data_IF_626633214045
#
_entry.id   IF_626633214045
#
_cell.length_a   1.000
_cell.length_b   1.000
_cell.length_c   1.000
_cell.angle_alpha   90.00
_cell.angle_beta   90.00
_cell.angle_gamma   90.00
#
_symmetry.space_group_name_H-M   'P 1'
#
loop_
_entity.id
_entity.type
_entity.pdbx_description
1 polymer ?
#
# COMPACT_ATOMS: atom_id res chain seq x y z
N UNK A 1 -21.97 -53.80 -2.42
CA UNK A 1 -22.59 -52.65 -3.33
C UNK A 1 -22.59 -51.41 -2.70
N UNK A 2 -22.69 -50.34 -4.05
CA UNK A 2 -21.69 -49.46 -3.72
C UNK A 2 -21.90 -48.38 -2.40
N UNK A 3 -21.61 -47.72 -1.68
CA UNK A 3 -21.18 -46.18 -1.10
C UNK A 3 -20.39 -45.20 -2.35
N UNK A 4 -21.13 -45.01 -3.45
CA UNK A 4 -20.61 -43.59 -3.88
C UNK A 4 -20.24 -42.64 -2.82
N UNK A 5 -19.29 -42.19 -2.96
CA UNK A 5 -18.74 -41.03 -2.04
C UNK A 5 -18.56 -40.38 -3.13
N UNK A 6 -19.44 -39.29 -3.13
CA UNK A 6 -19.52 -38.01 -3.97
C UNK A 6 -18.41 -37.39 -3.03
N UNK A 7 -17.06 -37.27 -3.64
CA UNK A 7 -16.40 -36.00 -3.25
C UNK A 7 -17.22 -34.73 -4.05
N UNK A 8 -17.91 -33.83 -3.06
CA UNK A 8 -18.04 -32.57 -3.71
C UNK A 8 -16.24 -31.68 -3.79
N UNK A 9 -16.28 -32.31 -5.14
CA UNK A 9 -15.36 -31.03 -6.12
C UNK A 9 -15.74 -29.58 -5.80
N UNK A 10 -15.52 -28.36 -4.92
CA UNK A 10 -16.21 -27.36 -4.61
C UNK A 10 -15.22 -26.49 -6.23
N UNK A 11 -16.29 -26.27 -7.00
CA UNK A 11 -15.93 -25.64 -8.62
C UNK A 11 -14.71 -24.39 -8.35
N UNK A 12 -13.84 -25.24 -8.62
CA UNK A 12 -12.38 -24.05 -8.65
C UNK A 12 -12.90 -23.33 -9.94
N UNK A 13 -12.75 -22.14 -9.28
CA UNK A 13 -13.57 -20.41 -10.67
C UNK A 13 -11.88 -20.46 -11.14
N UNK A 14 -11.87 -20.74 -12.25
CA UNK A 14 -10.58 -19.97 -12.86
C UNK A 14 -10.25 -18.33 -13.22
N UNK A 15 -11.18 -18.26 -12.07
CA UNK A 15 -11.36 -16.40 -12.68
C UNK A 15 -10.67 -15.52 -11.54
N UNK A 16 -9.71 -14.56 -11.54
CA UNK A 16 -9.34 -14.17 -10.25
C UNK A 16 -9.95 -13.83 -8.98
N UNK A 17 -9.65 -13.76 -7.88
CA UNK A 17 -10.21 -13.35 -6.68
C UNK A 17 -10.83 -12.04 -7.45
N UNK A 18 -10.06 -10.57 -7.27
CA UNK A 18 -10.33 -9.53 -7.68
C UNK A 18 -11.47 -9.48 -8.47
N UNK A 19 -11.47 -9.88 -9.48
CA UNK A 19 -12.53 -10.08 -10.85
C UNK A 19 -14.07 -10.86 -10.24
N UNK A 20 -13.84 -11.78 -9.39
CA UNK A 20 -15.12 -11.93 -8.80
C UNK A 20 -15.59 -11.32 -7.93
N UNK A 21 -14.77 -10.48 -7.28
CA UNK A 21 -15.19 -9.39 -6.12
C UNK A 21 -15.97 -7.92 -6.81
N UNK A 22 -15.24 -7.74 -7.81
CA UNK A 22 -15.82 -6.54 -8.68
C UNK A 22 -16.77 -6.92 -9.89
N UNK A 23 -17.18 -7.94 -9.85
CA UNK A 23 -18.35 -8.28 -10.56
C UNK A 23 -19.39 -8.37 -9.75
N UNK A 24 -19.15 -8.92 -8.48
CA UNK A 24 -20.63 -9.21 -7.24
C UNK A 24 -20.97 -7.86 -6.84
N UNK A 25 -19.83 -6.91 -6.40
CA UNK A 25 -20.33 -5.78 -6.18
C UNK A 25 -21.62 -4.64 -7.17
N UNK A 26 -20.72 -5.05 -8.74
CA UNK A 26 -21.42 -4.75 -10.11
C UNK A 26 -23.12 -4.90 -10.08
N UNK A 27 -23.09 -6.35 -10.05
CA UNK A 27 -24.60 -6.74 -9.42
C UNK A 27 -25.23 -6.69 -8.25
N UNK A 28 -24.67 -6.40 -7.12
CA UNK A 28 -25.53 -6.09 -6.06
C UNK A 28 -25.63 -4.47 -6.06
N UNK A 29 -24.62 -3.85 -6.65
CA UNK A 29 -25.49 -2.12 -6.47
C UNK A 29 -26.16 -1.91 -7.76
N UNK A 30 -26.84 -2.81 -8.78
CA UNK A 30 -27.47 -2.60 -9.65
C UNK A 30 -28.29 -1.69 -9.76
N UNK A 31 -29.12 -1.91 -8.33
CA UNK A 31 -30.62 -1.08 -8.42
C UNK A 31 -30.43 -0.22 -7.34
N UNK A 32 -28.95 0.43 -7.10
CA UNK A 32 -28.93 1.22 -5.68
C UNK A 32 -29.13 2.74 -6.67
N UNK A 33 -29.54 3.81 -5.59
CA UNK A 33 -29.73 5.39 -6.07
C UNK A 33 -28.52 5.85 -6.20
N UNK A 34 -27.51 5.23 -5.86
CA UNK A 34 -26.15 5.78 -5.09
C UNK A 34 -24.96 4.80 -5.90
N UNK A 35 -25.49 4.35 -6.69
CA UNK A 35 -24.41 3.58 -7.21
C UNK A 35 -22.97 3.57 -7.42
N UNK A 36 -22.13 2.88 -6.80
CA UNK A 36 -20.83 3.41 -7.79
C UNK A 36 -20.08 2.06 -8.18
N UNK A 37 -20.67 1.42 -9.50
CA UNK A 37 -20.69 0.17 -9.77
C UNK A 37 -20.09 0.96 -11.67
N UNK A 38 -20.09 2.48 -12.03
CA UNK A 38 -19.16 2.99 -13.19
C UNK A 38 -18.49 2.48 -12.77
N UNK A 39 -17.60 2.75 -11.38
CA UNK A 39 -15.87 3.53 -10.64
C UNK A 39 -15.52 1.63 -11.03
N UNK A 40 -16.37 0.71 -10.46
CA UNK A 40 -16.21 -0.72 -10.95
C UNK A 40 -15.81 -1.18 -11.85
N UNK A 41 -16.59 -0.78 -13.19
CA UNK A 41 -16.32 -1.01 -14.10
C UNK A 41 -15.43 -0.69 -14.71
N UNK A 42 -14.82 0.29 -14.96
CA UNK A 42 -13.91 1.29 -14.88
C UNK A 42 -12.37 0.68 -14.58
N UNK A 43 -12.46 0.02 -13.09
CA UNK A 43 -11.28 -1.13 -12.82
C UNK A 43 -11.60 -2.47 -13.30
N UNK A 44 -11.99 -2.07 -13.50
CA UNK A 44 -12.67 -3.83 -14.13
C UNK A 44 -11.96 -3.99 -15.14
N UNK A 45 -12.19 -3.14 -16.25
CA UNK A 45 -12.15 -3.24 -17.80
C UNK A 45 -9.88 -3.04 -17.73
N UNK A 46 -9.67 -1.47 -16.62
CA UNK A 46 -8.33 -1.26 -16.76
C UNK A 46 -7.37 -2.85 -16.77
N UNK A 47 -7.89 -3.46 -15.24
CA UNK A 47 -7.30 -4.80 -15.15
C UNK A 47 -7.62 -6.03 -15.77
N UNK A 48 -8.71 -6.44 -16.43
CA UNK A 48 -8.49 -6.89 -17.66
C UNK A 48 -8.20 -6.88 -19.24
N UNK A 49 -7.50 -5.68 -19.62
CA UNK A 49 -7.07 -5.32 -20.80
C UNK A 49 -5.50 -5.89 -20.81
N UNK A 50 -5.19 -6.44 -21.78
CA UNK A 50 -3.71 -7.19 -22.09
C UNK A 50 -2.32 -6.26 -21.20
N UNK A 51 -1.76 -7.09 -21.15
CA UNK A 51 -0.76 -6.68 -20.29
C UNK A 51 0.14 -5.68 -21.10
N UNK A 52 0.58 -5.64 -22.20
CA UNK A 52 1.07 -5.03 -23.12
C UNK A 52 0.18 -3.83 -24.18
N UNK A 53 -0.94 -3.38 -23.21
CA UNK A 53 -1.81 -2.63 -23.98
C UNK A 53 -1.12 -1.65 -23.49
N UNK A 54 -0.63 -0.43 -24.14
CA UNK A 54 -0.15 0.77 -23.61
C UNK A 54 -1.17 1.82 -23.46
N UNK A 55 -2.62 1.66 -23.87
CA UNK A 55 -3.36 2.77 -23.96
C UNK A 55 -4.52 2.40 -22.51
N UNK A 56 -4.24 1.30 -21.53
CA UNK A 56 -5.50 0.69 -21.09
C UNK A 56 -5.75 1.97 -19.70
N UNK A 57 -4.76 2.70 -19.26
CA UNK A 57 -4.32 3.56 -18.42
C UNK A 57 -5.12 4.65 -18.69
N UNK A 58 -4.57 5.17 -19.94
CA UNK A 58 -5.51 6.48 -20.69
C UNK A 58 -6.45 6.13 -20.75
N UNK A 59 -7.15 5.64 -21.37
CA UNK A 59 -8.72 4.88 -21.22
C UNK A 59 -9.83 4.89 -20.13
N UNK A 60 -8.99 4.19 -18.76
CA UNK A 60 -9.64 3.96 -18.02
C UNK A 60 -9.85 6.09 -17.08
N UNK A 61 -8.51 6.32 -17.46
CA UNK A 61 -8.59 7.63 -16.76
C UNK A 61 -9.67 8.55 -17.43
N UNK A 62 -9.42 8.97 -18.78
CA UNK A 62 -10.90 9.48 -19.86
C UNK A 62 -11.76 8.89 -19.69
N UNK A 63 -12.41 7.44 -19.16
CA UNK A 63 -13.81 7.25 -18.79
C UNK A 63 -14.22 7.72 -17.66
N UNK A 64 -13.54 7.73 -16.39
CA UNK A 64 -13.33 8.23 -15.00
C UNK A 64 -13.40 10.10 -15.45
N UNK A 65 -13.11 10.35 -16.01
CA UNK A 65 -13.13 12.06 -16.13
C UNK A 65 -14.52 12.86 -16.97
N UNK A 66 -14.90 11.55 -17.80
CA UNK A 66 -16.54 11.38 -18.66
C UNK A 66 -17.49 11.49 -17.21
N UNK A 67 -17.30 10.34 -16.72
CA UNK A 67 -18.26 9.66 -15.74
C UNK A 67 -18.40 11.27 -14.43
N UNK A 68 -17.26 12.28 -14.59
CA UNK A 68 -16.99 13.22 -13.62
C UNK A 68 -18.10 14.55 -14.32
N UNK A 69 -17.71 14.24 -15.58
CA UNK A 69 -18.15 15.23 -16.50
C UNK A 69 -19.32 15.62 -16.74
N UNK A 70 -19.90 14.34 -17.34
CA UNK A 70 -21.51 13.79 -16.91
C UNK A 70 -22.23 14.20 -16.05
N UNK A 71 -21.79 13.83 -14.92
CA UNK A 71 -22.33 14.33 -13.03
C UNK A 71 -22.66 15.90 -13.43
N UNK A 72 -21.59 16.50 -14.16
CA UNK A 72 -21.72 18.11 -13.92
C UNK A 72 -22.23 18.74 -14.63
N UNK A 73 -23.02 18.14 -16.06
CA UNK A 73 -24.27 18.60 -16.90
C UNK A 73 -25.60 18.52 -15.96
N UNK A 74 -25.68 17.61 -15.24
CA UNK A 74 -26.99 17.15 -14.78
C UNK A 74 -27.05 18.08 -13.77
N UNK A 75 -26.06 18.32 -12.62
CA UNK A 75 -25.81 18.80 -11.49
C UNK A 75 -25.67 20.48 -11.37
N UNK A 76 -25.84 21.23 -11.90
CA UNK A 76 -25.68 22.87 -12.41
C UNK A 76 -24.80 23.32 -11.42
N UNK A 77 -23.45 22.07 -11.14
CA UNK A 77 -22.01 22.68 -10.53
C UNK A 77 -21.85 23.85 -10.18
N UNK A 78 -20.93 24.33 -9.14
CA UNK A 78 -20.29 25.58 -9.44
C UNK A 78 -19.24 25.90 -8.36
N UNK A 79 -17.86 26.50 -8.58
CA UNK A 79 -17.17 26.93 -7.48
C UNK A 79 -17.40 27.26 -6.06
N UNK A 80 -16.47 26.66 -5.29
CA UNK A 80 -15.51 25.71 -5.13
C UNK A 80 -16.47 24.28 -5.59
N UNK A 81 -15.97 23.21 -5.87
CA UNK A 81 -16.28 22.32 -6.79
C UNK A 81 -16.50 21.20 -5.68
N UNK A 82 -16.87 21.06 -4.67
CA UNK A 82 -16.17 19.90 -3.63
C UNK A 82 -16.71 18.39 -3.99
N UNK A 83 -17.66 17.92 -4.90
CA UNK A 83 -17.86 16.90 -5.28
C UNK A 83 -17.02 16.16 -6.01
N UNK A 84 -16.08 16.93 -6.83
CA UNK A 84 -14.70 16.65 -6.90
C UNK A 84 -13.79 15.10 -6.67
N UNK A 85 -14.05 15.94 -4.90
CA UNK A 85 -13.52 15.34 -4.18
C UNK A 85 -14.16 13.68 -3.82
N UNK A 86 -15.73 13.72 -4.02
CA UNK A 86 -16.26 12.64 -3.68
C UNK A 86 -16.01 11.63 -4.51
N UNK A 87 -16.13 12.19 -6.39
CA UNK A 87 -15.44 11.29 -7.37
C UNK A 87 -13.98 10.42 -7.32
N UNK A 88 -13.26 11.59 -6.90
CA UNK A 88 -11.97 11.21 -6.61
C UNK A 88 -11.69 9.91 -5.52
N UNK A 89 -12.62 10.44 -4.23
CA UNK A 89 -12.75 9.00 -3.30
C UNK A 89 -13.59 7.75 -3.54
N UNK A 90 -14.11 7.73 -4.26
CA UNK A 90 -15.47 6.52 -4.79
C UNK A 90 -14.03 5.51 -5.69
N UNK A 91 -13.61 6.55 -6.73
CA UNK A 91 -12.62 5.47 -7.49
C UNK A 91 -11.37 5.21 -6.77
N UNK A 92 -10.83 6.02 -5.67
CA UNK A 92 -9.95 5.60 -5.26
C UNK A 92 -10.47 4.10 -4.17
N UNK A 93 -11.48 4.55 -3.43
CA UNK A 93 -11.87 2.77 -2.73
C UNK A 93 -11.98 2.21 -3.40
N UNK A 94 -12.38 1.84 -5.10
CA UNK A 94 -12.51 0.57 -5.41
C UNK A 94 -11.08 0.49 -6.19
N UNK A 95 -10.27 1.79 -6.26
CA UNK A 95 -8.92 0.43 -6.17
C UNK A 95 -7.89 0.30 -5.24
N UNK A 96 -8.09 0.62 -4.00
CA UNK A 96 -7.79 0.40 -3.21
C UNK A 96 -8.79 -0.89 -2.30
N UNK A 97 -9.82 -1.44 -2.16
CA UNK A 97 -10.50 -2.53 -2.16
C UNK A 97 -9.96 -4.04 -3.25
N UNK A 98 -9.65 -3.50 -4.76
CA UNK A 98 -9.27 -3.99 -5.51
C UNK A 98 -7.68 -4.54 -5.29
N UNK A 99 -6.93 -3.63 -4.52
CA UNK A 99 -5.38 -3.91 -4.41
C UNK A 99 -4.95 -4.99 -3.21
N UNK A 100 -6.64 -4.79 -2.27
CA UNK A 100 -6.23 -6.46 -1.53
C UNK A 100 -6.11 -7.21 -2.07
N UNK A 101 -6.85 -7.73 -3.43
CA UNK A 101 -7.06 -9.03 -4.17
C UNK A 101 -6.30 -9.35 -5.02
N UNK A 102 -5.50 -8.14 -5.25
CA UNK A 102 -4.35 -8.02 -6.79
C UNK A 102 -3.34 -8.41 -5.77
N UNK A 103 -2.36 -9.59 -6.22
CA UNK A 103 -0.70 -9.68 -5.95
C UNK A 103 0.05 -8.24 -5.83
N UNK A 104 0.41 -8.11 -5.05
CA UNK A 104 1.25 -6.90 -5.37
C UNK A 104 2.49 -6.50 -6.34
N UNK A 105 2.80 -7.62 -6.93
CA UNK A 105 4.18 -7.36 -7.77
C UNK A 105 3.67 -7.91 -9.18
N UNK A 106 2.44 -7.91 -9.52
CA UNK A 106 2.06 -7.63 -10.67
C UNK A 106 1.64 -6.78 -11.58
N UNK A 107 1.40 -6.70 -12.65
CA UNK A 107 1.16 -5.72 -13.83
C UNK A 107 -0.20 -4.77 -13.19
N UNK A 108 -1.22 -5.68 -12.86
CA UNK A 108 -2.42 -5.35 -12.66
C UNK A 108 -2.26 -4.51 -11.21
N UNK A 109 -1.42 -4.41 -10.55
CA UNK A 109 -1.24 -3.87 -9.36
C UNK A 109 -0.87 -2.24 -9.44
N UNK A 110 0.69 -2.65 -10.45
CA UNK A 110 0.79 -1.35 -10.74
C UNK A 110 0.22 -0.82 -11.68
N UNK A 111 -0.86 -1.20 -12.63
CA UNK A 111 -1.85 -0.41 -12.99
C UNK A 111 -2.95 0.14 -12.42
N UNK A 112 -3.42 0.24 -11.09
CA UNK A 112 -4.06 0.98 -9.78
C UNK A 112 -3.25 2.45 -9.91
N UNK A 113 -2.16 1.95 -9.86
CA UNK A 113 -1.09 2.91 -9.28
C UNK A 113 -1.29 3.83 -10.50
N UNK A 114 -0.51 3.72 -12.08
CA UNK A 114 -0.65 4.18 -13.21
C UNK A 114 -2.05 4.97 -13.19
N UNK A 115 -3.27 4.68 -13.16
CA UNK A 115 -4.44 4.81 -13.00
C UNK A 115 -4.76 6.19 -11.96
N UNK A 116 -4.24 6.23 -10.77
CA UNK A 116 -4.33 7.00 -10.13
C UNK A 116 -3.51 8.24 -10.30
N UNK A 117 -2.31 8.00 -10.36
CA UNK A 117 -1.51 9.08 -11.04
C UNK A 117 -1.87 10.08 -12.73
N UNK A 118 -2.19 8.82 -13.57
CA UNK A 118 -2.94 9.68 -14.33
C UNK A 118 -3.96 10.61 -14.17
N UNK A 119 -4.78 10.13 -13.47
CA UNK A 119 -6.30 11.19 -12.48
C UNK A 119 -5.27 12.69 -12.05
N UNK A 120 -4.41 11.97 -11.39
CA UNK A 120 -3.82 13.79 -11.01
C UNK A 120 -3.27 14.64 -12.06
N UNK A 121 -2.49 13.83 -13.25
CA UNK A 121 -2.11 13.98 -14.06
C UNK A 121 -2.89 15.04 -15.00
N UNK A 122 -3.21 14.73 -15.43
CA UNK A 122 -4.52 15.05 -16.48
C UNK A 122 -5.47 16.22 -15.51
N UNK A 123 -5.62 16.27 -14.53
CA UNK A 123 -6.61 17.09 -13.54
C UNK A 123 -6.21 18.43 -14.07
N UNK A 124 -7.73 19.38 -13.52
CA UNK A 124 -7.41 20.96 -14.17
C UNK A 124 -6.61 21.34 -12.59
N UNK A 125 -6.19 22.56 -12.29
CA UNK A 125 -5.72 23.44 -11.19
C UNK A 125 -7.36 24.12 -10.34
N UNK A 126 -8.17 24.39 -11.06
CA UNK A 126 -9.69 25.21 -10.94
C UNK A 126 -10.46 24.88 -11.83
N UNK A 127 -11.61 24.91 -11.42
CA UNK A 127 -13.34 24.24 -12.13
C UNK A 127 -13.70 25.54 -13.05
N UNK A 128 -13.71 25.18 -13.89
CA UNK A 128 -14.53 26.48 -14.75
C UNK A 128 -15.73 25.77 -15.06
N UNK A 129 -16.72 26.66 -15.04
CA UNK A 129 -18.21 26.58 -15.41
C UNK A 129 -18.61 26.22 -16.80
N UNK A 130 -17.53 26.20 -17.69
CA UNK A 130 -17.84 26.76 -19.44
C UNK A 130 -17.21 25.17 -19.72
N UNK A 131 -16.26 25.19 -19.32
CA UNK A 131 -15.61 23.34 -19.55
C UNK A 131 -15.20 22.89 -18.13
N UNK A 132 -16.40 22.51 -17.62
CA UNK A 132 -16.08 21.42 -16.69
C UNK A 132 -14.91 20.41 -16.47
N UNK A 133 -14.01 20.44 -16.55
CA UNK A 133 -12.77 18.95 -16.19
C UNK A 133 -12.73 19.25 -14.36
N UNK A 134 -12.23 17.81 -14.39
CA UNK A 134 -11.90 17.34 -13.18
C UNK A 134 -10.82 17.99 -12.35
N UNK A 135 -10.66 18.67 -10.98
CA UNK A 135 -10.35 19.21 -10.07
C UNK A 135 -9.53 18.33 -9.29
N UNK A 136 -8.16 18.08 -9.20
CA UNK A 136 -7.79 17.02 -8.12
C UNK A 136 -7.50 17.75 -6.66
N UNK A 137 -8.71 17.45 -5.96
CA UNK A 137 -9.04 17.86 -4.49
C UNK A 137 -7.93 16.74 -3.38
N UNK A 138 -7.05 17.13 -2.65
CA UNK A 138 -6.10 16.94 -1.44
C UNK A 138 -6.94 15.91 -0.66
N UNK A 139 -8.32 15.93 -0.26
CA UNK A 139 -8.98 14.89 0.13
C UNK A 139 -9.28 13.30 -0.02
N UNK A 140 -9.97 13.53 -1.55
CA UNK A 140 -10.15 12.22 -1.85
C UNK A 140 -9.48 11.14 -1.89
N UNK A 141 -8.41 11.42 -2.50
CA UNK A 141 -7.52 9.65 -2.31
C UNK A 141 -7.25 9.68 -0.96
N UNK A 142 -6.22 10.71 0.17
CA UNK A 142 -6.36 10.92 1.40
C UNK A 142 -7.07 10.26 2.21
N UNK A 143 -8.27 10.44 2.17
CA UNK A 143 -9.49 9.34 3.07
C UNK A 143 -9.65 7.78 2.64
N UNK A 144 -9.51 7.61 1.23
CA UNK A 144 -9.77 6.57 0.80
C UNK A 144 -8.51 5.52 1.32
N UNK A 145 -7.26 6.37 1.82
CA UNK A 145 -5.65 5.78 1.71
C UNK A 145 -6.03 5.94 3.34
N UNK A 146 -6.36 6.86 3.86
CA UNK A 146 -6.38 6.63 5.84
C UNK A 146 -7.39 5.50 5.41
N UNK A 147 -8.31 5.25 5.11
CA UNK A 147 -9.66 4.20 5.38
C UNK A 147 -9.35 2.84 5.53
N UNK A 148 -8.40 2.29 4.59
CA UNK A 148 -8.21 0.92 4.04
C UNK A 148 -6.76 1.20 4.85
N UNK A 149 -6.03 2.41 5.04
CA UNK A 149 -4.63 1.88 5.80
C UNK A 149 -5.51 1.84 7.69
N UNK A 150 -6.17 2.24 7.99
CA UNK A 150 -7.00 1.77 9.56
C UNK A 150 -7.33 0.82 9.30
N UNK A 151 -7.94 -0.13 8.48
CA UNK A 151 -8.61 -1.70 8.42
C UNK A 151 -7.62 -3.22 7.80
N UNK A 152 -6.64 -2.74 7.38
CA UNK A 152 -5.98 -3.30 6.33
C UNK A 152 -4.96 -3.81 7.46
N UNK A 153 -4.41 -3.26 8.46
CA UNK A 153 -3.74 -4.06 9.18
C UNK A 153 -3.78 -5.86 9.86
N UNK A 154 -3.16 -6.63 9.41
CA UNK A 154 -3.32 -8.20 9.73
C UNK A 154 -1.91 -8.74 10.80
N UNK A 155 -2.43 -9.19 11.68
CA UNK A 155 -0.94 -9.93 12.72
C UNK A 155 -1.93 -11.68 12.66
N UNK A 156 -0.97 -12.35 13.94
CA UNK A 156 -1.21 -13.49 14.58
C UNK A 156 -2.47 -13.87 14.61
N UNK A 157 -3.34 -12.81 15.50
CA UNK A 157 -4.70 -13.07 15.79
C UNK A 157 -5.47 -13.00 14.81
N UNK A 158 -5.28 -11.70 14.16
CA UNK A 158 -6.41 -12.43 12.52
C UNK A 158 -6.35 -13.63 11.79
N UNK A 159 -4.90 -14.27 11.68
CA UNK A 159 -4.89 -15.13 11.10
C UNK A 159 -5.64 -16.89 11.84
N UNK A 160 -5.63 -16.20 13.53
CA UNK A 160 -7.28 -17.14 13.72
C UNK A 160 -8.47 -17.16 13.45
N UNK A 161 -8.68 -15.87 13.35
CA UNK A 161 -10.27 -15.59 12.83
C UNK A 161 -10.66 -15.55 11.85
N UNK A 162 -9.53 -15.31 10.99
CA UNK A 162 -10.09 -15.20 9.45
C UNK A 162 -10.63 -15.89 8.97
N UNK A 163 -12.25 -15.96 8.34
CA UNK A 163 -13.31 -16.38 7.43
C UNK A 163 -12.83 -16.46 6.29
N UNK A 164 -11.98 -15.61 5.64
CA UNK A 164 -11.45 -15.32 4.10
C UNK A 164 -10.52 -15.85 3.97
N UNK A 165 -10.21 -16.37 2.99
CA UNK A 165 -9.06 -17.32 1.94
C UNK A 165 -7.81 -16.05 2.33
N UNK A 166 -6.53 -17.23 2.78
CA UNK A 166 -5.29 -16.22 3.49
C UNK A 166 -4.87 -15.32 2.16
N UNK A 167 -4.95 -15.36 1.17
CA UNK A 167 -4.15 -14.54 -0.12
C UNK A 167 -5.40 -13.10 0.52
N UNK A 168 -6.72 -13.20 0.81
CA UNK A 168 -7.09 -12.43 1.05
C UNK A 168 -7.00 -11.60 2.17
N UNK A 169 -6.92 -11.80 3.10
CA UNK A 169 -6.73 -11.55 4.63
C UNK A 169 -5.49 -10.77 4.72
N UNK A 170 -4.33 -11.58 3.89
CA UNK A 170 -3.23 -11.35 4.06
C UNK A 170 -2.74 -10.05 3.13
N UNK A 171 -3.58 -10.46 1.76
CA UNK A 171 -3.48 -8.78 1.13
C UNK A 171 -4.38 -7.52 1.55
N UNK A 172 -4.95 -7.31 2.25
CA UNK A 172 -5.02 -6.56 3.37
C UNK A 172 -4.12 -5.66 3.72
N UNK A 173 -3.61 -6.39 4.32
CA UNK A 173 -2.15 -5.36 4.69
C UNK A 173 -1.03 -5.04 3.57
N UNK A 174 -0.62 -6.29 3.01
CA UNK A 174 0.73 -6.18 1.78
C UNK A 174 0.01 -5.72 0.76
N UNK A 175 -1.17 -6.02 0.11
CA UNK A 175 -1.54 -5.13 -1.25
C UNK A 175 -1.71 -3.77 -0.96
N UNK A 176 -2.27 -3.15 -0.39
CA UNK A 176 -2.81 -1.89 0.09
C UNK A 176 -1.35 -1.36 0.81
N UNK A 177 -0.41 -2.15 1.83
CA UNK A 177 0.66 -0.89 1.80
C UNK A 177 1.54 -0.84 0.79
N UNK A 178 1.95 -1.99 0.08
CA UNK A 178 2.57 -1.37 -1.32
C UNK A 178 1.77 -0.53 -2.42
N UNK A 179 0.28 -0.67 -2.56
CA UNK A 179 -0.64 0.62 -3.25
C UNK A 179 -0.19 1.64 -2.36
N UNK A 180 -0.12 2.23 -1.12
CA UNK A 180 0.41 3.49 -0.52
C UNK A 180 1.77 3.51 -0.64
N UNK A 181 2.87 2.63 -0.90
CA UNK A 181 3.70 2.91 -1.16
C UNK A 181 4.47 3.18 -2.24
N UNK A 182 3.77 2.86 -3.37
CA UNK A 182 3.62 3.18 -4.77
C UNK A 182 3.13 4.58 -5.23
N UNK A 183 1.92 5.22 -4.79
CA UNK A 183 1.12 6.08 -4.51
C UNK A 183 2.53 7.37 -3.77
N UNK A 184 2.41 6.91 -2.79
CA UNK A 184 3.44 7.82 -1.84
C UNK A 184 5.26 8.08 -3.04
N UNK A 185 5.44 7.35 -3.11
CA UNK A 185 6.59 7.49 -4.11
C UNK A 185 6.72 8.00 -5.71
N UNK A 186 5.16 8.54 -6.02
CA UNK A 186 4.91 8.88 -7.05
C UNK A 186 4.36 10.38 -6.58
N UNK A 187 4.64 10.60 -5.37
CA UNK A 187 4.45 12.24 -4.72
C UNK A 187 2.78 12.30 -4.64
N UNK A 188 2.11 11.38 -4.18
CA UNK A 188 1.06 11.83 -4.17
C UNK A 188 0.14 11.19 -3.14
N UNK A 189 0.65 11.20 -1.99
CA UNK A 189 0.72 10.82 -0.30
C UNK A 189 1.30 11.53 0.05
N UNK A 190 2.55 12.78 -0.50
CA UNK A 190 3.41 13.27 0.43
C UNK A 190 3.60 13.58 1.88
N UNK A 191 2.24 14.13 2.48
CA UNK A 191 1.58 14.51 3.47
C UNK A 191 1.40 14.01 4.21
N UNK A 192 0.70 12.67 4.13
CA UNK A 192 0.38 11.29 4.87
C UNK A 192 0.98 10.15 4.92
N UNK A 193 1.50 10.07 3.39
CA UNK A 193 2.10 8.19 3.29
C UNK A 193 3.33 8.20 4.45
N UNK A 194 4.65 9.04 4.88
CA UNK A 194 5.35 9.17 5.93
C UNK A 194 4.86 8.55 6.90
N UNK A 195 3.50 9.15 7.45
CA UNK A 195 2.85 9.03 8.80
C UNK A 195 2.65 7.37 8.86
N UNK A 196 1.48 7.56 7.81
CA UNK A 196 1.19 5.61 7.82
C UNK A 196 2.26 4.78 7.60
N UNK A 197 3.26 5.05 6.60
CA UNK A 197 4.84 4.18 7.31
C UNK A 197 5.20 4.12 8.14
N UNK A 198 5.58 5.02 8.77
CA UNK A 198 5.46 5.23 10.31
C UNK A 198 5.14 4.00 11.20
N UNK A 199 3.71 4.54 10.94
CA UNK A 199 2.26 3.75 12.11
C UNK A 199 3.08 2.19 11.56
N UNK A 200 3.43 1.86 10.63
CA UNK A 200 3.14 0.15 10.12
C UNK A 200 4.76 -0.36 10.73
N UNK A 201 5.64 0.28 10.46
CA UNK A 201 6.82 0.53 11.18
C UNK A 201 6.91 0.11 12.56
N UNK A 202 5.88 1.02 13.32
CA UNK A 202 5.69 0.55 15.04
C UNK A 202 5.06 -0.59 15.44
N UNK A 203 3.92 -0.73 14.40
CA UNK A 203 3.19 -1.87 14.74
C UNK A 203 3.77 -3.17 14.18
N UNK A 204 4.84 -3.13 13.45
CA UNK A 204 5.25 -4.44 13.12
C UNK A 204 6.80 -4.70 13.53
N UNK A 205 6.96 -3.43 14.88
CA UNK A 205 8.63 -4.03 15.39
C UNK A 205 8.10 -3.45 16.97
N UNK A 206 6.72 -3.64 17.22
CA UNK A 206 6.53 -3.38 18.93
C UNK A 206 7.12 -4.37 19.22
N UNK A 207 7.58 -4.59 21.04
CA UNK A 207 8.26 -5.12 21.70
C UNK A 207 7.57 -6.83 22.11
N UNK A 208 6.04 -6.36 21.82
CA UNK A 208 5.38 -7.47 22.13
C UNK A 208 4.62 -7.55 21.01
N UNK A 209 5.09 -7.95 19.82
CA UNK A 209 4.18 -8.42 19.01
C UNK A 209 3.58 -9.98 18.60
N UNK A 210 2.10 -10.02 18.45
CA UNK A 210 2.10 -11.30 18.37
C UNK A 210 2.32 -12.36 17.59
N UNK A 211 2.82 -14.10 17.69
CA UNK A 211 3.14 -14.77 16.44
C UNK A 211 4.54 -14.74 16.15
N UNK A 212 5.30 -16.07 16.17
CA UNK A 212 6.61 -16.27 15.75
C UNK A 212 6.76 -16.15 14.41
N UNK A 213 7.03 -15.19 13.88
CA UNK A 213 7.69 -15.01 12.52
C UNK A 213 8.38 -15.60 11.61
N UNK A 214 9.03 -16.92 11.95
CA UNK A 214 9.61 -18.36 11.48
C UNK A 214 8.42 -19.14 11.17
N UNK A 215 6.84 -19.05 11.75
CA UNK A 215 6.13 -20.06 11.35
C UNK A 215 4.67 -19.48 11.17
N UNK A 216 4.59 -18.00 11.65
CA UNK A 216 3.00 -17.26 11.57
C UNK A 216 2.65 -16.52 10.34
N UNK A 217 2.28 -16.89 9.57
CA UNK A 217 1.62 -15.98 8.11
C UNK A 217 1.51 -14.75 8.45
N UNK A 218 0.66 -14.59 9.64
CA UNK A 218 0.43 -13.18 9.88
C UNK A 218 1.04 -12.25 10.16
N UNK A 219 1.96 -12.79 10.88
CA UNK A 219 3.25 -12.54 11.21
C UNK A 219 4.00 -11.75 10.10
N UNK A 220 4.32 -13.39 9.29
CA UNK A 220 5.06 -12.54 7.47
C UNK A 220 4.60 -11.95 7.32
N UNK A 221 3.21 -11.65 6.60
CA UNK A 221 2.57 -10.75 5.85
C UNK A 221 2.83 -9.04 6.61
N UNK A 222 2.90 -8.85 8.39
CA UNK A 222 3.04 -7.79 8.85
C UNK A 222 4.68 -7.34 8.50
N UNK A 223 5.26 -8.11 8.41
CA UNK A 223 6.71 -7.98 8.13
C UNK A 223 7.16 -7.36 6.41
N UNK A 224 6.16 -8.20 6.10
CA UNK A 224 6.38 -7.93 4.50
C UNK A 224 5.91 -6.94 3.86
N UNK A 225 4.85 -6.56 4.84
CA UNK A 225 4.55 -5.01 4.93
C UNK A 225 5.35 -3.60 4.44
N UNK A 226 5.79 -3.94 5.94
CA UNK A 226 7.21 -2.66 6.05
C UNK A 226 8.56 -3.11 5.15
N UNK A 227 8.89 -3.87 4.80
CA UNK A 227 10.12 -4.40 3.92
C UNK A 227 8.78 -3.47 2.80
N UNK A 228 8.38 -3.90 1.87
CA UNK A 228 7.80 -3.54 1.02
C UNK A 228 7.69 -1.97 0.70
N UNK A 229 7.76 -0.99 2.37
CA UNK A 229 7.80 0.32 1.85
C UNK A 229 9.14 0.98 1.63
N UNK A 230 9.96 -0.07 1.73
CA UNK A 230 12.09 0.38 1.88
C UNK A 230 12.45 0.23 0.11
N UNK A 231 11.29 -0.92 -0.14
CA UNK A 231 11.85 -1.92 -1.23
C UNK A 231 11.12 -0.67 -2.51
N UNK A 232 10.39 0.15 -2.48
CA UNK A 232 9.63 0.75 -3.21
C UNK A 232 9.57 2.01 -3.02
N UNK A 233 9.45 2.60 -1.75
CA UNK A 233 9.26 3.94 -1.37
C UNK A 233 10.45 4.34 -0.67
N UNK A 234 11.41 3.66 -0.14
CA UNK A 234 12.96 3.66 0.55
C UNK A 234 13.34 5.17 0.28
N UNK A 235 13.65 5.24 -0.66
CA UNK A 235 14.03 6.92 -1.31
C UNK A 235 13.96 8.03 -0.82
N UNK A 236 12.33 8.01 -1.52
CA UNK A 236 11.14 9.11 -0.28
C UNK A 236 10.87 9.42 0.87
N UNK A 237 11.32 8.07 1.77
CA UNK A 237 10.99 7.70 2.72
C UNK A 237 12.60 8.40 3.87
N UNK A 238 13.27 7.75 2.90
CA UNK A 238 14.65 8.36 3.53
C UNK A 238 14.41 9.75 3.47
N UNK A 239 14.56 10.49 2.81
CA UNK A 239 14.30 11.98 2.42
C UNK A 239 13.62 12.58 3.68
N UNK A 240 12.43 12.16 3.54
CA UNK A 240 11.41 12.51 5.14
C UNK A 240 12.08 12.16 6.82
N UNK A 241 13.03 11.09 6.91
CA UNK A 241 13.71 10.85 7.94
C UNK A 241 15.16 11.40 8.39
N UNK A 242 15.74 11.94 7.13
CA UNK A 242 16.75 13.24 6.91
C UNK A 242 16.63 13.88 7.37
N UNK A 243 15.43 14.69 7.23
CA UNK A 243 14.78 16.11 7.51
C UNK A 243 13.39 16.45 7.77
N UNK A 244 13.81 15.87 9.30
CA UNK A 244 12.51 16.07 10.39
C UNK A 244 11.57 17.27 10.10
N UNK A 245 11.21 17.75 9.17
CA UNK A 245 11.02 19.23 9.97
C UNK A 245 9.13 18.95 10.28
N UNK A 246 8.72 17.67 9.74
CA UNK A 246 7.50 17.31 10.27
C UNK A 246 7.26 16.34 11.50
N UNK A 247 6.53 17.68 12.28
CA UNK A 247 6.81 16.96 14.37
C UNK A 247 5.70 15.61 14.44
N UNK A 248 5.06 14.88 13.51
CA UNK A 248 4.16 14.16 13.57
C UNK A 248 4.88 13.11 13.31
N UNK A 249 6.21 12.61 12.40
CA UNK A 249 6.55 11.67 12.01
C UNK A 249 7.94 10.73 12.94
N UNK A 250 8.44 11.83 13.61
CA UNK A 250 9.90 11.18 14.74
C UNK A 250 10.49 10.00 14.02
N UNK A 251 10.80 10.40 12.97
CA UNK A 251 11.91 9.06 12.62
C UNK A 251 13.36 9.86 12.58
N UNK A 252 13.76 9.39 13.04
CA UNK A 252 15.36 9.73 13.80
C UNK A 252 16.50 8.65 13.23
N UNK A 253 17.62 8.74 13.12
CA UNK A 253 18.28 8.01 13.17
C UNK A 253 18.25 6.76 13.84
N UNK A 254 18.47 6.88 15.26
CA UNK A 254 18.16 5.90 16.13
C UNK A 254 16.92 4.80 15.74
N UNK A 255 16.06 5.29 15.11
CA UNK A 255 14.71 4.52 14.90
C UNK A 255 15.27 3.89 13.75
N UNK A 256 15.31 4.38 12.41
CA UNK A 256 15.67 3.88 11.65
C UNK A 256 17.06 2.59 11.56
N UNK A 257 18.16 2.58 12.94
CA UNK A 257 18.98 2.00 12.86
C UNK A 257 18.41 0.39 13.44
N UNK A 258 17.12 1.27 14.71
CA UNK A 258 16.21 0.40 14.78
C UNK A 258 15.51 -0.90 14.36
N UNK A 259 14.72 -0.08 12.90
CA UNK A 259 14.24 -0.86 12.27
C UNK A 259 14.87 -1.80 11.21
N UNK A 260 16.21 -0.85 10.86
CA UNK A 260 16.53 -1.98 10.18
C UNK A 260 17.80 -3.28 10.82
N UNK A 261 18.16 -3.13 12.19
CA UNK A 261 18.43 -3.78 12.87
C UNK A 261 17.42 -5.27 12.50
N UNK A 262 15.94 -5.02 13.09
CA UNK A 262 14.73 -5.42 13.26
C UNK A 262 14.94 -6.32 11.73
N UNK A 263 14.91 -6.03 10.75
CA UNK A 263 14.91 -6.57 9.69
C UNK A 263 15.79 -7.49 9.14
N UNK A 264 17.11 -7.47 9.76
CA UNK A 264 18.41 -8.09 9.52
C UNK A 264 17.92 -9.43 10.44
N UNK A 265 17.36 -9.10 11.48
CA UNK A 265 17.29 -10.24 12.43
C UNK A 265 16.34 -11.31 12.05
N UNK A 266 15.26 -10.83 11.62
CA UNK A 266 14.13 -12.02 10.20
C UNK A 266 14.47 -12.37 9.05
N UNK A 267 15.79 -11.54 8.34
CA UNK A 267 16.34 -12.42 7.51
C UNK A 267 17.20 -13.39 8.18
N UNK A 268 18.16 -13.24 9.38
CA UNK A 268 18.68 -14.15 9.97
C UNK A 268 17.84 -15.94 10.18
N UNK A 269 16.75 -15.11 11.27
CA UNK A 269 15.94 -16.48 11.50
C UNK A 269 14.52 -17.15 11.11
N UNK A 270 14.47 -16.36 9.76
CA UNK A 270 13.47 -16.77 8.77
C UNK A 270 14.07 -18.06 7.72
N UNK A 271 13.68 -19.30 7.93
CA UNK A 271 13.64 -19.82 6.52
C UNK A 271 13.94 -19.72 4.95
N UNK A 272 14.54 -19.93 4.30
CA UNK A 272 14.63 -19.73 2.80
C UNK A 272 12.83 -19.95 1.94
N UNK A 273 12.36 -20.80 2.73
CA UNK A 273 11.75 -20.94 2.20
C UNK A 273 9.73 -20.68 2.75
N UNK A 274 10.18 -19.46 3.26
CA UNK A 274 9.22 -18.46 4.12
C UNK A 274 8.69 -18.36 2.88
N UNK A 275 7.43 -17.71 3.60
CA UNK A 275 6.61 -16.61 2.36
C UNK A 275 6.63 -15.75 1.85
N UNK A 276 6.80 -15.34 0.40
CA UNK A 276 6.83 -13.89 -0.75
C UNK A 276 8.32 -13.72 -0.19
N UNK A 277 9.51 -15.06 -0.59
CA UNK A 277 10.64 -14.97 -0.44
C UNK A 277 11.14 -13.51 0.98
N UNK A 278 10.42 -14.24 1.82
CA UNK A 278 10.39 -12.76 2.75
C UNK A 278 11.89 -12.89 3.68
N UNK A 279 12.81 -13.74 3.66
CA UNK A 279 13.98 -13.93 4.03
C UNK A 279 14.64 -12.53 3.07
N UNK A 280 15.24 -13.09 1.73
CA UNK A 280 15.80 -12.46 0.86
C UNK A 280 15.75 -10.88 0.95
N UNK A 281 13.87 -10.76 0.95
CA UNK A 281 13.36 -9.35 1.09
C UNK A 281 13.68 -8.87 2.09
N UNK A 282 13.60 -9.13 3.24
CA UNK A 282 13.86 -8.18 4.32
C UNK A 282 15.46 -8.31 4.33
N UNK A 283 16.54 -9.14 3.95
CA UNK A 283 17.91 -9.12 3.81
C UNK A 283 17.86 -7.84 2.80
N UNK A 284 17.58 -7.10 1.38
CA UNK A 284 17.64 -6.94 0.73
C UNK A 284 16.78 -4.75 1.28
N UNK A 285 16.08 -5.44 1.85
CA UNK A 285 15.53 -3.99 2.65
C UNK A 285 16.63 -3.35 3.89
N UNK A 286 16.66 -4.52 4.71
CA UNK A 286 18.05 -3.99 5.33
C UNK A 286 19.48 -3.32 4.69
N UNK A 287 19.44 -3.77 3.77
CA UNK A 287 20.78 -3.34 2.98
C UNK A 287 20.59 -1.93 2.44
N UNK A 288 19.29 -1.71 1.86
CA UNK A 288 18.90 -0.73 1.05
C UNK A 288 18.64 0.85 2.27
N UNK A 289 18.20 0.64 3.27
CA UNK A 289 18.21 1.46 4.64
C UNK A 289 19.49 1.92 5.48
N UNK A 290 20.57 0.45 5.09
CA UNK A 290 22.08 1.16 5.65
C UNK A 290 22.61 1.91 4.41
N UNK A 291 22.50 1.93 3.03
CA UNK A 291 22.76 2.61 2.04
C UNK A 291 22.09 3.86 2.01
N UNK A 292 20.48 4.08 2.12
CA UNK A 292 20.03 5.65 2.30
C UNK A 292 20.30 6.56 3.17
N UNK A 293 20.97 5.91 4.72
CA UNK A 293 20.92 6.35 5.72
C UNK A 293 22.36 6.01 6.66
N UNK A 294 23.25 5.97 5.68
CA UNK A 294 24.46 5.52 6.07
C UNK A 294 25.29 6.21 7.82
N UNK A 295 24.82 7.49 7.61
CA UNK A 295 25.48 8.18 8.76
C UNK A 295 24.60 8.01 9.50
N UNK A 296 23.48 7.14 10.02
CA UNK A 296 22.75 6.71 10.63
C UNK A 296 23.16 5.53 11.24
N UNK A 297 24.40 4.86 10.94
CA UNK A 297 25.31 3.44 11.26
C UNK A 297 26.15 4.19 11.78
N UNK A 298 26.80 5.10 11.88
CA UNK A 298 28.34 6.04 11.43
C UNK A 298 29.15 5.16 13.06
N UNK A 299 27.83 5.53 14.25
CA UNK A 299 27.91 5.85 15.71
C UNK A 299 28.63 4.58 16.39
N UNK A 300 28.52 3.38 15.47
CA UNK A 300 29.28 2.11 16.10
C UNK A 300 31.23 1.98 15.83
N UNK A 301 31.58 3.32 15.18
CA UNK A 301 33.38 3.10 15.27
C UNK A 301 33.89 3.37 16.35
N UNK A 302 33.64 4.70 16.91
CA UNK A 302 33.95 5.29 17.50
C UNK A 302 33.99 4.64 19.52
N UNK A 303 33.46 3.85 19.51
CA UNK A 303 33.10 3.21 20.99
C UNK A 303 33.96 1.95 21.72
N UNK A 304 34.92 1.63 20.30
CA UNK A 304 35.68 0.57 20.51
C UNK A 304 37.34 0.94 20.42
N UNK A 305 37.64 2.39 20.87
CA UNK A 305 38.66 3.03 20.65
C UNK A 305 39.66 2.99 22.03
N UNK A 306 39.81 1.85 22.39
CA UNK A 306 40.84 1.63 24.27
C UNK A 306 40.86 2.09 25.33
N UNK A 307 40.47 1.01 25.97
CA UNK A 307 40.97 1.68 27.63
C UNK A 307 42.31 1.58 27.68
N UNK A 308 43.29 2.48 28.39
CA UNK A 308 44.28 2.69 28.78
C UNK A 308 45.26 3.65 28.14
N UNK A 309 45.30 4.47 28.84
CA UNK A 309 46.77 5.32 29.45
C UNK A 309 46.17 6.89 30.14
N UNK A 310 45.57 6.32 31.74
CA UNK A 310 46.31 7.50 32.36
C UNK A 310 46.61 6.78 33.87
N UNK A 311 48.45 6.64 33.55
CA UNK A 311 48.88 6.51 34.69
C UNK A 311 50.14 7.53 34.19
N UNK A 312 49.99 8.92 35.50
CA UNK A 312 50.97 9.43 36.11
C UNK A 312 51.56 10.49 35.20
N UNK A 313 51.80 11.74 36.22
CA UNK A 313 53.37 12.16 36.61
C UNK A 313 52.84 13.63 36.60
N UNK A 314 52.71 14.55 37.56
CA UNK A 314 53.44 15.90 37.99
C UNK A 314 53.89 15.46 39.70
N UNK A 315 54.24 15.51 40.79
CA UNK A 315 55.81 16.32 39.91
C UNK A 315 55.40 17.53 40.75
#
# INVERSE_FOLDING_TARGET
MSTSNDIQTEPSSDRPLWLVHIEQTIEEERDELFSESPFYEIVRDLLLAPEDDSHAVSQAVSRFYQLYAAGAEERSRKPPEYSAGHYLNSIACVAFETAREVPFNTYQHDRLVEFLVGIKKGAADEYDTKDPKFVYYRWGLETAADEHWNHGPVDALTQKRATEPELVWTGSWIGIAALIAKLFKEGLLDDDGPRWITGDFVRAFKSNAPGDVTIDIGRQAQVLAVVNYILIAGEAYAKEAKAPQRLHLAVDANKWRLWASKLREVADVVDQNAKWDLKERAQKAYDKMVELYPEAFEDEQQDMGDPVAQVGILG
#
